data_IF_958354171636
#
_entry.id   IF_958354171636
#
_cell.length_a   1.000
_cell.length_b   1.000
_cell.length_c   1.000
_cell.angle_alpha   90.00
_cell.angle_beta   90.00
_cell.angle_gamma   90.00
#
_symmetry.space_group_name_H-M   'P 1'
#
loop_
_entity.id
_entity.type
_entity.pdbx_description
1 polymer ?
#
# COMPACT_ATOMS: atom_id res chain seq x y z
N UNK A 1 -7.31 -4.36 -2.99
CA UNK A 1 -6.39 -4.36 -4.27
C UNK A 1 -5.27 -3.80 -3.84
N UNK A 2 -4.01 -4.28 -3.28
CA UNK A 2 -3.15 -4.10 -2.71
C UNK A 2 -1.45 -4.70 -3.51
N UNK A 3 -2.09 -5.68 -4.48
CA UNK A 3 -0.48 -6.23 -4.99
C UNK A 3 0.18 -5.23 -6.11
N UNK A 4 0.02 -4.44 -6.85
CA UNK A 4 0.31 -3.52 -8.13
C UNK A 4 0.94 -3.08 -7.45
N UNK A 5 1.02 -2.24 -6.17
CA UNK A 5 2.24 -1.20 -5.71
C UNK A 5 3.24 -1.48 -5.40
N UNK A 6 3.75 -3.23 -4.93
CA UNK A 6 4.47 -3.64 -4.26
C UNK A 6 5.62 -4.42 -5.61
N UNK A 7 4.58 -4.45 -6.90
CA UNK A 7 5.41 -5.28 -8.00
C UNK A 7 6.39 -4.19 -8.94
N UNK A 8 5.78 -2.96 -8.88
CA UNK A 8 6.19 -1.82 -9.87
C UNK A 8 7.26 -1.77 -8.82
N UNK A 9 7.60 -1.52 -7.65
CA UNK A 9 8.91 -1.02 -6.82
C UNK A 9 9.91 -1.68 -6.77
N UNK A 10 9.50 -3.83 -7.11
CA UNK A 10 10.80 -4.61 -6.80
C UNK A 10 11.02 -4.17 -8.58
N UNK A 11 10.58 -3.50 -9.92
CA UNK A 11 11.51 -3.89 -11.31
C UNK A 11 12.33 -2.77 -11.33
N UNK A 12 12.42 -1.72 -10.53
CA UNK A 12 12.86 -0.69 -10.57
C UNK A 12 14.69 -0.65 -9.91
N UNK A 13 15.10 -2.05 -9.20
CA UNK A 13 16.08 -2.42 -8.62
C UNK A 13 16.89 -3.40 -9.54
N UNK A 14 16.61 -3.24 -10.62
CA UNK A 14 17.40 -3.67 -11.93
C UNK A 14 18.54 -3.17 -11.94
N UNK A 15 19.78 -3.84 -11.05
CA UNK A 15 21.10 -3.17 -11.02
C UNK A 15 22.35 -3.46 -11.81
N UNK A 16 21.40 -3.51 -13.05
CA UNK A 16 22.59 -3.50 -14.06
C UNK A 16 23.95 -2.41 -14.18
N UNK A 17 23.80 -1.45 -14.06
CA UNK A 17 24.60 -0.42 -13.48
C UNK A 17 25.46 -0.42 -12.39
N UNK A 18 24.72 -0.48 -11.57
CA UNK A 18 25.30 -0.53 -10.14
C UNK A 18 26.34 -1.85 -9.74
N UNK A 19 26.20 -2.86 -10.11
CA UNK A 19 26.97 -4.30 -10.51
C UNK A 19 28.05 -4.41 -10.62
N UNK A 20 28.17 -3.25 -11.88
CA UNK A 20 29.83 -3.42 -12.59
C UNK A 20 30.26 -2.43 -11.34
N UNK A 21 30.11 -0.98 -10.94
CA UNK A 21 30.63 -0.33 -9.62
C UNK A 21 30.77 -1.60 -8.32
N UNK A 22 29.90 -2.53 -8.14
CA UNK A 22 30.31 -3.10 -7.21
C UNK A 22 31.06 -4.46 -7.34
N UNK A 23 31.27 -4.54 -8.79
CA UNK A 23 32.73 -5.83 -9.37
C UNK A 23 34.13 -4.79 -9.67
N UNK A 24 34.15 -3.74 -9.14
CA UNK A 24 35.79 -2.96 -9.59
C UNK A 24 36.79 -4.72 -9.30
N UNK A 25 37.54 -4.94 -10.11
CA UNK A 25 38.52 -5.88 -9.77
C UNK A 25 39.09 -5.97 -8.39
N UNK A 26 38.71 -6.93 -8.00
CA UNK A 26 39.71 -7.31 -6.86
C UNK A 26 40.20 -6.32 -5.63
N UNK A 27 38.58 -6.21 -4.62
CA UNK A 27 38.97 -5.68 -3.36
C UNK A 27 39.95 -6.32 -2.75
N UNK A 28 41.28 -5.61 -2.71
CA UNK A 28 42.25 -6.51 -2.01
C UNK A 28 41.92 -6.81 -0.15
N UNK A 29 41.11 -5.24 0.48
CA UNK A 29 41.10 -4.37 1.54
C UNK A 29 39.87 -5.18 2.04
N UNK A 30 39.76 -5.89 2.83
CA UNK A 30 38.37 -6.39 3.66
C UNK A 30 38.11 -5.19 4.02
N UNK A 31 38.27 -3.88 4.65
CA UNK A 31 37.92 -2.74 5.03
C UNK A 31 36.93 -1.89 4.52
N UNK A 32 37.21 -1.75 3.24
CA UNK A 32 36.63 -1.05 2.27
C UNK A 32 35.31 -1.88 2.05
N UNK A 33 34.92 -2.89 2.15
CA UNK A 33 33.68 -3.92 1.89
C UNK A 33 33.13 -3.63 3.48
N UNK A 34 33.63 -3.29 4.11
CA UNK A 34 32.77 -3.23 5.88
C UNK A 34 32.06 -2.03 5.80
N UNK A 35 32.97 -0.86 5.08
CA UNK A 35 32.36 0.32 5.11
C UNK A 35 31.67 0.67 4.10
N UNK A 36 31.81 0.28 2.86
CA UNK A 36 30.66 0.57 2.02
C UNK A 36 29.13 -0.08 2.67
N UNK A 37 29.51 -1.57 3.15
CA UNK A 37 28.30 -2.05 4.12
C UNK A 37 27.52 -0.89 5.34
N UNK A 38 28.28 -0.18 5.95
CA UNK A 38 28.09 0.40 6.87
C UNK A 38 27.48 1.70 6.48
N UNK A 39 27.92 2.25 5.12
CA UNK A 39 27.27 3.37 4.82
C UNK A 39 25.65 2.70 3.95
N UNK A 40 25.41 1.32 3.26
CA UNK A 40 24.37 1.37 3.10
C UNK A 40 23.01 0.87 4.46
N UNK A 41 23.90 0.35 5.21
CA UNK A 41 23.44 0.29 6.61
C UNK A 41 22.83 1.78 7.24
N UNK A 42 23.18 2.65 7.15
CA UNK A 42 23.37 4.04 7.57
C UNK A 42 21.90 4.61 6.57
N UNK A 43 21.94 4.63 5.53
CA UNK A 43 21.36 5.29 4.82
C UNK A 43 19.81 4.47 4.79
N UNK A 44 19.91 3.05 4.79
CA UNK A 44 18.87 2.43 5.08
C UNK A 44 17.87 2.51 6.61
N UNK A 45 18.95 3.06 7.64
CA UNK A 45 18.46 3.40 8.90
C UNK A 45 17.67 5.25 8.86
N UNK A 46 18.39 6.07 7.95
CA UNK A 46 17.81 7.15 7.90
C UNK A 46 16.53 6.92 6.87
N UNK A 47 16.11 6.09 6.13
CA UNK A 47 14.68 6.07 5.16
C UNK A 47 13.75 5.36 6.00
N UNK A 48 14.60 4.38 6.47
CA UNK A 48 13.41 3.78 7.69
C UNK A 48 12.66 4.82 8.63
N UNK A 49 13.15 5.55 9.41
CA UNK A 49 13.05 6.75 10.02
C UNK A 49 12.21 7.45 9.51
N UNK A 50 12.87 8.23 8.28
CA UNK A 50 11.96 9.37 7.96
C UNK A 50 10.74 8.68 6.99
N UNK A 51 10.52 7.58 6.82
CA UNK A 51 9.63 6.79 6.23
C UNK A 51 8.42 6.58 7.25
N UNK A 52 8.71 6.08 8.49
CA UNK A 52 7.97 5.67 9.52
C UNK A 52 7.68 6.90 9.85
N UNK A 53 8.25 8.06 9.92
CA UNK A 53 7.51 9.57 10.43
C UNK A 53 6.47 9.72 9.83
N UNK A 54 7.08 10.17 8.46
CA UNK A 54 6.33 9.84 7.15
C UNK A 54 4.59 9.29 7.35
N UNK A 55 5.10 8.13 7.53
CA UNK A 55 3.58 7.24 7.56
C UNK A 55 2.84 7.33 8.93
N UNK A 56 3.50 7.79 9.92
CA UNK A 56 2.80 8.16 10.97
C UNK A 56 1.88 9.07 10.94
N UNK A 57 2.49 9.69 10.84
CA UNK A 57 2.21 11.44 10.64
C UNK A 57 1.06 11.02 9.51
N UNK A 58 1.25 10.25 8.30
CA UNK A 58 -0.36 10.61 7.56
C UNK A 58 -1.26 9.64 8.62
N UNK A 59 -1.01 8.65 9.58
CA UNK A 59 -2.24 7.92 9.94
C UNK A 59 -2.81 8.87 11.01
N UNK A 60 -1.96 9.87 11.60
CA UNK A 60 -2.28 10.67 12.90
C UNK A 60 -3.17 11.49 12.33
N UNK A 61 -2.79 12.40 11.24
CA UNK A 61 -3.46 13.50 10.20
C UNK A 61 -5.12 13.27 9.79
N UNK A 62 -4.97 11.50 9.19
CA UNK A 62 -5.78 11.11 8.73
C UNK A 62 -7.10 10.78 9.41
N UNK A 63 -6.82 10.22 10.98
CA UNK A 63 -7.04 10.13 12.14
C UNK A 63 -7.80 10.70 12.53
N UNK A 64 -7.42 12.07 13.10
CA UNK A 64 -7.51 13.36 13.13
C UNK A 64 -8.55 14.22 12.26
N UNK A 65 -8.15 13.90 11.17
CA UNK A 65 -9.23 14.59 10.25
C UNK A 65 -10.72 14.14 10.26
N UNK A 66 -10.42 12.44 10.58
CA UNK A 66 -12.07 11.92 10.85
C UNK A 66 -12.25 12.00 11.46
N UNK A 67 -11.94 12.03 13.01
CA UNK A 67 -12.43 12.78 14.38
C UNK A 67 -12.88 13.81 14.18
N UNK A 68 -12.47 14.98 13.76
CA UNK A 68 -13.29 16.10 13.51
C UNK A 68 -13.89 16.50 12.38
N UNK A 69 -13.75 15.64 11.24
CA UNK A 69 -15.10 15.83 10.30
C UNK A 69 -16.25 14.67 10.43
N UNK A 70 -16.19 14.42 12.02
CA UNK A 70 -16.77 13.35 12.34
C UNK A 70 -18.81 13.36 12.73
N UNK A 71 -19.02 15.04 11.43
CA UNK A 71 -19.87 14.75 11.08
C UNK A 71 -20.29 14.69 9.89
N UNK A 72 -21.54 13.65 9.69
CA UNK A 72 -22.26 12.60 9.11
C UNK A 72 -21.79 12.67 7.73
N UNK A 73 -20.69 12.11 7.47
CA UNK A 73 -20.29 11.39 6.42
C UNK A 73 -21.36 9.70 6.30
N UNK A 74 -22.77 10.15 6.08
CA UNK A 74 -23.71 8.74 5.72
C UNK A 74 -23.07 8.57 4.60
N UNK A 75 -22.53 7.09 4.57
CA UNK A 75 -21.43 6.48 3.45
C UNK A 75 -22.88 6.98 2.16
N UNK A 76 -22.70 7.94 0.83
CA UNK A 76 -23.46 8.54 0.21
C UNK A 76 -24.02 7.51 -0.36
N UNK A 77 -25.15 7.05 0.02
CA UNK A 77 -25.95 5.99 -1.07
C UNK A 77 -25.79 5.95 -2.74
N UNK A 78 -24.86 4.85 -2.69
CA UNK A 78 -23.96 5.32 -4.29
C UNK A 78 -25.82 4.93 -5.04
N UNK A 79 -26.50 5.95 -6.26
CA UNK A 79 -27.39 5.84 -6.47
C UNK A 79 -28.15 4.65 -7.57
N UNK A 80 -26.03 4.23 -8.11
CA UNK A 80 -26.18 3.25 -9.23
C UNK A 80 -26.00 1.73 -8.77
N UNK A 81 -26.47 1.61 -6.81
CA UNK A 81 -26.58 -0.20 -6.62
C UNK A 81 -28.03 0.05 -6.36
N UNK A 82 -28.97 -0.43 -6.95
CA UNK A 82 -30.84 -0.39 -6.68
C UNK A 82 -30.30 -2.11 -6.11
N UNK A 83 -30.59 -2.04 -4.77
CA UNK A 83 -30.56 -3.31 -3.78
C UNK A 83 -31.94 -3.67 -4.12
N UNK A 84 -31.92 -4.62 -4.79
CA UNK A 84 -33.08 -5.48 -5.76
C UNK A 84 -33.60 -6.40 -4.18
N UNK A 85 -34.13 -5.88 -3.45
CA UNK A 85 -35.43 -7.17 -2.92
C UNK A 85 -35.93 -7.81 -2.98
N UNK A 86 -35.56 -9.03 -3.51
CA UNK A 86 -36.53 -9.77 -3.59
C UNK A 86 -37.83 -10.36 -2.70
N UNK A 87 -39.20 -9.64 -2.69
CA UNK A 87 -40.32 -9.57 -1.70
C UNK A 87 -40.79 -10.82 -3.02
N UNK A 88 -41.51 -11.95 -2.34
CA UNK A 88 -42.75 -12.88 -3.23
C UNK A 88 -43.62 -12.36 -2.70
N UNK A 89 -44.30 -11.97 -3.39
CA UNK A 89 -45.89 -11.35 -3.14
C UNK A 89 -46.59 -12.42 -3.83
N UNK A 90 -47.12 -13.19 -2.57
CA UNK A 90 -47.93 -14.27 -2.77
C UNK A 90 -48.74 -13.72 -3.58
N UNK A 91 -49.74 -13.53 -5.06
CA UNK A 91 -51.10 -12.83 -5.44
C UNK A 91 -52.15 -14.14 -5.40
N UNK A 92 -52.64 -13.39 -4.67
CA UNK A 92 -53.88 -14.42 -3.79
C UNK A 92 -54.91 -15.32 -5.00
N UNK A 93 -54.39 -14.87 -6.32
CA UNK A 93 -54.93 -15.17 -7.26
C UNK A 93 -54.75 -16.19 -8.72
N UNK A 94 -53.29 -16.70 -7.96
CA UNK A 94 -52.30 -17.65 -8.66
C UNK A 94 -52.93 -19.02 -9.36
N UNK A 95 -53.76 -19.51 -10.11
CA UNK A 95 -53.79 -20.44 -10.53
C UNK A 95 -53.27 -22.02 -10.17
N UNK A 96 -53.54 -22.80 -8.89
CA UNK A 96 -52.37 -23.54 -8.77
C UNK A 96 -52.26 -24.58 -9.84
N UNK A 97 -50.74 -24.39 -10.76
CA UNK A 97 -50.51 -25.08 -11.59
C UNK A 97 -50.29 -26.43 -10.72
N UNK A 98 -50.68 -27.42 -10.70
CA UNK A 98 -50.63 -29.11 -10.26
C UNK A 98 -49.69 -29.91 -11.19
#
# INVERSE_FOLDING_TARGET
MSNAFFRDLHARFDASGVRAVFAPRKPRHPVLRVLLGLVGLALLAVLLVAGLFVGAAMLLFGLARRLLVRGDASPARDDRIVEAEYRVVRNRDQPLLR
#
